data_IF_351218102931
#
_entry.id   IF_351218102931
#
_cell.length_a   1.000
_cell.length_b   1.000
_cell.length_c   1.000
_cell.angle_alpha   90.00
_cell.angle_beta   90.00
_cell.angle_gamma   90.00
#
_symmetry.space_group_name_H-M   'P 1'
#
loop_
_entity.id
_entity.type
_entity.pdbx_description
1 polymer ?
#
# COMPACT_ATOMS: atom_id res chain seq x y z
N UNK A 1 -16.35 -17.45 25.03
CA UNK A 1 -16.65 -16.27 24.83
C UNK A 1 -17.81 -15.94 25.76
N UNK A 2 -17.99 -14.50 26.59
CA UNK A 2 -19.48 -14.99 27.32
C UNK A 2 -20.19 -14.42 26.69
N UNK A 3 -21.88 -14.89 26.12
CA UNK A 3 -22.67 -14.67 25.58
C UNK A 3 -23.51 -13.25 25.71
N UNK A 4 -23.94 -13.14 24.77
CA UNK A 4 -24.58 -11.37 24.86
C UNK A 4 -25.28 -10.91 26.41
N UNK A 5 -25.70 -12.05 26.68
CA UNK A 5 -27.17 -12.25 27.95
C UNK A 5 -26.41 -12.33 29.36
N UNK A 6 -25.24 -12.83 29.00
CA UNK A 6 -24.01 -13.00 30.27
C UNK A 6 -23.58 -11.22 31.09
N UNK A 7 -23.23 -12.05 32.09
CA UNK A 7 -22.65 -10.98 33.18
C UNK A 7 -21.08 -10.64 32.85
N UNK A 8 -21.19 -9.22 32.47
CA UNK A 8 -19.71 -9.19 31.96
C UNK A 8 -18.35 -9.29 32.32
N UNK A 9 -17.42 -9.89 31.95
CA UNK A 9 -16.34 -10.12 32.44
C UNK A 9 -15.41 -8.88 32.87
N UNK A 10 -15.94 -7.99 33.36
CA UNK A 10 -15.01 -6.75 33.64
C UNK A 10 -15.32 -6.51 34.60
N UNK A 11 -16.13 -7.37 35.26
CA UNK A 11 -16.58 -7.22 37.01
C UNK A 11 -17.66 -6.31 37.19
N UNK A 12 -18.02 -5.65 36.00
CA UNK A 12 -19.53 -4.42 36.66
C UNK A 12 -20.53 -5.41 37.27
N UNK A 13 -20.42 -6.29 36.64
CA UNK A 13 -22.13 -6.63 37.35
C UNK A 13 -23.66 -6.60 36.55
N UNK A 14 -22.91 -6.29 35.54
CA UNK A 14 -24.01 -5.50 34.38
C UNK A 14 -23.80 -6.70 33.09
N UNK A 15 -24.95 -6.83 32.48
CA UNK A 15 -25.20 -8.14 31.11
C UNK A 15 -23.90 -7.63 30.56
N UNK A 16 -23.14 -8.77 29.89
CA UNK A 16 -22.37 -7.40 28.46
C UNK A 16 -22.76 -6.80 27.50
N UNK A 17 -23.79 -6.99 26.99
CA UNK A 17 -24.62 -6.73 25.77
C UNK A 17 -24.83 -4.68 26.76
N UNK A 18 -25.27 -4.62 27.78
CA UNK A 18 -25.14 -3.29 28.07
C UNK A 18 -23.97 -2.70 29.19
N UNK A 19 -22.97 -2.91 28.73
CA UNK A 19 -21.49 -2.72 29.47
C UNK A 19 -20.59 -2.77 28.10
N UNK A 20 -19.84 -3.91 27.90
CA UNK A 20 -18.50 -3.94 26.94
C UNK A 20 -18.92 -3.74 25.84
N UNK A 21 -19.88 -4.57 25.14
CA UNK A 21 -20.25 -5.15 23.85
C UNK A 21 -20.31 -3.73 22.67
N UNK A 22 -20.36 -2.76 23.26
CA UNK A 22 -20.43 -1.05 22.42
C UNK A 22 -19.22 -0.65 22.41
N UNK A 23 -18.67 -0.69 23.24
CA UNK A 23 -16.53 -0.66 23.34
C UNK A 23 -16.06 -1.66 22.61
N UNK A 24 -16.50 -2.77 22.27
CA UNK A 24 -15.92 -4.00 21.59
C UNK A 24 -15.93 -4.00 20.21
N UNK A 25 -17.50 -3.77 19.92
CA UNK A 25 -17.76 -2.89 18.35
C UNK A 25 -17.14 -2.06 18.45
N UNK A 26 -16.71 -0.56 19.38
CA UNK A 26 -16.39 0.67 18.71
C UNK A 26 -14.57 0.03 18.46
N UNK A 27 -14.13 -0.33 19.17
CA UNK A 27 -12.82 -1.05 19.02
C UNK A 27 -12.46 -1.48 17.65
N UNK A 28 -13.51 -2.65 17.47
CA UNK A 28 -13.60 -3.66 16.21
C UNK A 28 -13.68 -2.87 14.98
N UNK A 29 -14.44 -2.02 14.95
CA UNK A 29 -14.76 -0.99 13.76
C UNK A 29 -13.29 0.42 13.79
N UNK A 30 -12.46 0.52 14.96
CA UNK A 30 -11.31 1.31 14.74
C UNK A 30 -10.26 0.44 14.02
N UNK A 31 -10.42 -0.79 13.97
CA UNK A 31 -9.06 -1.53 14.06
C UNK A 31 -9.54 -2.00 12.36
N UNK A 32 -10.60 -2.07 12.07
CA UNK A 32 -11.26 -2.38 11.01
C UNK A 32 -10.55 -1.08 9.77
N UNK A 33 -11.01 0.09 10.50
CA UNK A 33 -10.57 1.31 9.70
C UNK A 33 -9.50 1.79 9.49
N UNK A 34 -8.40 1.27 10.67
CA UNK A 34 -6.98 1.03 10.43
C UNK A 34 -6.39 -0.09 9.66
N UNK A 35 -7.15 -1.24 9.67
CA UNK A 35 -6.54 -1.83 8.63
C UNK A 35 -6.64 -1.63 6.78
N UNK A 36 -8.05 -0.88 6.87
CA UNK A 36 -8.38 -0.23 5.65
C UNK A 36 -7.50 0.58 5.14
N UNK A 37 -7.42 1.85 6.08
CA UNK A 37 -6.16 2.88 6.06
C UNK A 37 -4.38 2.49 5.58
N UNK A 38 -4.27 1.48 6.43
CA UNK A 38 -2.66 0.94 5.91
C UNK A 38 -2.89 0.00 4.75
N UNK A 39 -4.16 -0.74 4.51
CA UNK A 39 -4.28 -1.25 2.91
C UNK A 39 -3.87 -0.45 2.00
N UNK A 40 -4.71 0.73 1.89
CA UNK A 40 -4.43 2.20 1.21
C UNK A 40 -3.39 2.70 0.76
N UNK A 41 -2.64 2.71 2.16
CA UNK A 41 -1.53 3.63 2.10
C UNK A 41 -0.49 2.34 1.16
N UNK A 42 -0.52 1.08 1.44
CA UNK A 42 0.73 -0.19 0.89
C UNK A 42 0.15 -0.18 -0.73
N UNK A 43 -1.14 -0.57 -1.07
CA UNK A 43 -1.37 -0.15 -2.43
C UNK A 43 -0.69 1.13 -3.02
N UNK A 44 -0.71 2.53 -2.50
CA UNK A 44 -0.05 3.49 -3.31
C UNK A 44 1.09 3.52 -3.21
N UNK A 45 2.11 3.14 -2.16
CA UNK A 45 3.42 2.38 -2.15
C UNK A 45 3.58 1.48 -3.57
N UNK A 46 3.60 0.40 -3.01
CA UNK A 46 3.75 -0.34 -4.37
C UNK A 46 2.75 -0.26 -6.00
N UNK A 47 2.13 1.31 -6.01
CA UNK A 47 2.03 1.86 -7.26
C UNK A 47 3.33 2.96 -7.92
N UNK A 48 3.41 3.22 -6.45
CA UNK A 48 4.95 3.88 -6.69
C UNK A 48 5.86 3.38 -7.20
N UNK A 49 6.20 2.14 -6.74
CA UNK A 49 7.48 0.91 -6.92
C UNK A 49 7.06 0.31 -7.94
N UNK A 50 5.64 0.34 -8.70
CA UNK A 50 5.67 0.09 -9.98
C UNK A 50 5.97 1.07 -11.34
N UNK A 51 5.64 2.21 -10.84
CA UNK A 51 5.63 3.08 -12.00
C UNK A 51 7.44 3.31 -11.85
N UNK A 52 8.22 3.32 -10.64
CA UNK A 52 9.49 3.30 -11.16
C UNK A 52 10.12 2.36 -11.37
N UNK A 53 9.48 1.02 -11.50
CA UNK A 53 10.27 -0.33 -11.96
C UNK A 53 10.07 -0.13 -13.28
N UNK A 54 8.62 0.07 -13.84
CA UNK A 54 8.29 -0.20 -15.45
C UNK A 54 9.16 1.43 -16.07
N UNK A 55 9.67 2.78 -15.49
CA UNK A 55 10.10 3.17 -16.40
C UNK A 55 11.60 3.37 -16.54
N UNK A 56 12.26 2.64 -15.36
CA UNK A 56 13.53 2.17 -15.34
C UNK A 56 14.12 0.89 -15.30
N UNK A 57 13.08 0.20 -14.62
CA UNK A 57 13.55 -2.00 -14.98
C UNK A 57 13.76 -2.03 -16.37
N UNK A 58 12.72 -1.65 -17.45
CA UNK A 58 12.58 -2.24 -18.70
C UNK A 58 13.40 -1.63 -19.06
N UNK A 59 14.79 -0.22 -18.95
CA UNK A 59 15.56 -0.21 -19.54
C UNK A 59 16.91 0.07 -19.07
N UNK A 60 17.11 -1.00 -18.71
CA UNK A 60 18.27 -1.68 -17.86
C UNK A 60 18.52 -2.84 -18.75
N UNK A 61 16.65 -3.65 -18.31
CA UNK A 61 17.42 -5.10 -19.04
C UNK A 61 17.00 -5.34 -20.38
N UNK A 62 16.39 -4.63 -21.06
CA UNK A 62 16.77 -4.05 -22.25
C UNK A 62 18.58 -3.84 -23.00
N UNK A 63 19.05 -3.62 -21.78
CA UNK A 63 20.48 -3.49 -22.17
C UNK A 63 21.78 -4.36 -21.94
N UNK A 64 20.71 -5.34 -21.18
CA UNK A 64 21.23 -6.77 -20.72
C UNK A 64 20.87 -7.97 -21.83
N UNK A 65 20.05 -7.58 -22.56
CA UNK A 65 19.22 -8.51 -23.38
C UNK A 65 20.42 -8.87 -24.71
N UNK A 66 20.89 -7.71 -25.36
CA UNK A 66 22.21 -7.69 -26.15
C UNK A 66 23.03 -8.62 -25.76
N UNK A 67 23.34 -8.97 -27.04
CA UNK A 67 24.54 -9.94 -27.20
C UNK A 67 25.93 -9.74 -27.53
N UNK A 68 26.22 -7.65 -27.25
CA UNK A 68 26.91 -7.13 -27.99
C UNK A 68 27.48 -5.85 -27.43
N UNK A 69 27.49 -5.86 -25.79
CA UNK A 69 28.36 -5.01 -25.59
C UNK A 69 29.45 -5.30 -25.49
N UNK A 70 30.62 -5.24 -26.29
CA UNK A 70 31.67 -4.35 -26.84
C UNK A 70 32.21 -3.17 -27.67
N UNK A 71 32.50 -1.56 -27.73
CA UNK A 71 32.31 -1.05 -27.29
C UNK A 71 31.42 0.29 -26.79
N UNK A 72 31.53 0.57 -25.53
CA UNK A 72 31.75 1.87 -25.41
C UNK A 72 31.66 3.24 -26.40
N UNK A 73 30.81 3.73 -27.22
CA UNK A 73 30.37 4.95 -27.61
C UNK A 73 29.66 5.52 -26.97
N UNK A 74 30.05 7.32 -26.87
CA UNK A 74 29.78 8.49 -26.05
C UNK A 74 28.64 9.16 -27.10
N UNK A 75 27.51 8.89 -27.48
CA UNK A 75 26.79 9.55 -28.22
C UNK A 75 25.45 10.44 -27.27
N UNK A 76 25.69 11.24 -27.16
CA UNK A 76 24.79 12.40 -26.24
C UNK A 76 23.70 12.78 -26.83
N UNK A 77 22.43 12.24 -26.61
CA UNK A 77 21.06 12.19 -27.15
C UNK A 77 19.69 11.67 -26.57
N UNK A 78 19.88 11.89 -25.05
CA UNK A 78 19.07 12.08 -24.27
C UNK A 78 18.51 13.20 -23.36
N UNK A 79 18.25 14.24 -24.18
CA UNK A 79 17.59 15.64 -23.93
C UNK A 79 16.44 15.96 -24.51
N UNK A 80 15.52 14.92 -25.13
CA UNK A 80 14.40 15.60 -25.56
C UNK A 80 13.14 14.65 -25.56
N UNK A 81 13.25 13.47 -24.50
CA UNK A 81 11.97 13.25 -24.13
C UNK A 81 11.51 13.04 -22.73
N UNK A 82 11.72 14.41 -22.13
CA UNK A 82 11.36 14.10 -20.52
C UNK A 82 10.00 15.13 -20.86
N UNK A 83 9.29 16.12 -22.05
CA UNK A 83 8.05 16.66 -22.12
C UNK A 83 6.46 16.32 -22.32
N UNK A 84 6.73 14.92 -21.88
CA UNK A 84 5.47 14.24 -22.62
C UNK A 84 4.67 13.66 -21.27
N UNK A 85 5.48 14.05 -20.14
CA UNK A 85 4.53 13.08 -19.07
C UNK A 85 3.65 14.21 -18.21
N UNK A 86 3.71 15.87 -18.42
CA UNK A 86 3.14 16.64 -17.40
C UNK A 86 2.20 17.18 -18.35
N UNK A 87 1.63 17.06 -19.21
CA UNK A 87 0.22 17.35 -19.71
C UNK A 87 -1.17 16.82 -19.69
N UNK A 88 -1.44 16.06 -18.26
CA UNK A 88 -2.47 15.73 -17.77
C UNK A 88 -2.73 16.15 -16.59
N UNK A 89 -2.75 17.15 -16.41
CA UNK A 89 -2.87 18.12 -14.91
C UNK A 89 -3.70 19.47 -15.73
#
# INVERSE_FOLDING_TARGET
MPGRDDPCPCGSGRKYKKCCLQRDQDLARQKAAGEEAFASFKQAAMAVERCLVRELGTAIMDRWADPFIENLELEAHTFQEFSVCHKTL
#
